data_IF_048549934714
#
_entry.id   IF_048549934714
#
_cell.length_a   1.000
_cell.length_b   1.000
_cell.length_c   1.000
_cell.angle_alpha   90.00
_cell.angle_beta   90.00
_cell.angle_gamma   90.00
#
_symmetry.space_group_name_H-M   'P 1'
#
loop_
_entity.id
_entity.type
_entity.pdbx_description
1 polymer ?
#
# COMPACT_ATOMS: atom_id res chain seq x y z
N UNK A 1 -12.77 -11.45 0.00
CA UNK A 1 -11.53 -10.84 0.29
C UNK A 1 -10.86 -11.39 1.27
N UNK A 2 -9.83 -12.27 1.11
CA UNK A 2 -8.91 -13.02 2.15
C UNK A 2 -7.95 -12.47 2.73
N UNK A 3 -7.35 -12.45 3.73
CA UNK A 3 -6.12 -11.28 4.53
C UNK A 3 -5.27 -12.46 3.48
N UNK A 4 -3.77 -12.36 3.16
CA UNK A 4 -2.59 -12.84 2.20
C UNK A 4 -1.75 -12.66 3.16
N UNK A 5 -1.39 -11.28 3.49
CA UNK A 5 -0.11 -10.78 4.18
C UNK A 5 0.12 -9.53 4.84
N UNK A 6 0.79 -9.57 6.01
CA UNK A 6 1.38 -8.27 6.38
C UNK A 6 2.12 -7.58 6.60
N UNK A 7 2.42 -6.22 5.77
CA UNK A 7 3.89 -5.65 5.36
C UNK A 7 3.93 -4.47 5.95
N UNK A 8 5.05 -4.38 6.89
CA UNK A 8 6.18 -3.16 7.43
C UNK A 8 6.49 -2.13 6.17
N UNK A 9 5.59 -0.97 5.89
CA UNK A 9 6.68 -0.28 4.81
C UNK A 9 6.72 0.85 5.30
N UNK A 10 7.61 1.58 5.43
CA UNK A 10 7.98 3.52 5.11
C UNK A 10 7.46 4.09 4.04
N UNK A 11 6.33 4.87 5.36
CA UNK A 11 5.70 6.00 4.18
C UNK A 11 6.00 7.34 4.80
N UNK A 12 6.18 8.13 4.03
CA UNK A 12 6.39 9.56 3.93
C UNK A 12 5.90 10.24 5.40
N UNK A 13 6.12 10.77 6.45
CA UNK A 13 5.18 11.66 6.94
C UNK A 13 6.16 13.45 7.42
N UNK A 14 5.11 13.95 7.54
CA UNK A 14 5.31 15.34 7.23
C UNK A 14 5.27 15.54 8.77
N UNK A 15 6.03 16.42 9.09
CA UNK A 15 6.45 17.11 10.15
C UNK A 15 6.37 18.49 10.31
N UNK A 16 5.67 18.99 11.72
CA UNK A 16 5.68 20.06 11.44
C UNK A 16 7.38 20.55 11.59
N UNK A 17 7.45 21.96 10.69
CA UNK A 17 8.81 22.63 10.36
C UNK A 17 9.33 21.93 8.55
N UNK A 18 8.22 21.64 8.01
CA UNK A 18 8.60 21.37 6.54
C UNK A 18 9.78 19.74 6.48
N UNK A 19 9.76 19.49 7.97
CA UNK A 19 10.64 17.67 7.06
C UNK A 19 9.81 16.52 7.39
N UNK A 20 10.13 15.95 5.96
CA UNK A 20 9.79 14.69 5.75
C UNK A 20 10.91 14.04 6.87
N UNK A 21 9.81 12.74 8.00
CA UNK A 21 10.42 11.25 8.15
C UNK A 21 9.84 10.03 7.75
N UNK A 22 10.38 9.45 7.30
CA UNK A 22 9.68 7.60 6.85
C UNK A 22 9.48 7.46 8.72
N UNK A 23 8.30 6.62 8.69
CA UNK A 23 7.90 6.48 9.19
C UNK A 23 7.45 4.56 8.88
N UNK A 24 7.63 3.60 9.64
CA UNK A 24 7.15 2.33 9.83
C UNK A 24 5.10 2.05 9.69
N UNK A 25 4.41 1.66 8.67
CA UNK A 25 3.35 1.57 8.83
C UNK A 25 2.84 0.16 8.46
N UNK A 26 2.77 -0.85 9.49
CA UNK A 26 1.97 -1.83 9.11
C UNK A 26 0.60 -1.84 7.79
N UNK A 27 0.43 -2.62 6.92
CA UNK A 27 -1.00 -2.92 6.06
C UNK A 27 -0.61 -4.54 5.84
N UNK A 28 -2.31 -4.60 6.63
CA UNK A 28 -2.57 -5.45 5.81
C UNK A 28 -3.11 -6.17 4.50
N UNK A 29 -2.70 -6.62 3.27
CA UNK A 29 -2.88 -6.96 2.38
C UNK A 29 -4.34 -8.11 1.87
N UNK A 30 -5.21 -7.74 1.55
CA UNK A 30 -6.33 -8.85 1.31
C UNK A 30 -6.41 -9.14 -0.18
N UNK A 31 -6.58 -9.63 -0.56
CA UNK A 31 -6.89 -10.52 -2.20
C UNK A 31 -8.03 -10.96 -2.32
N UNK A 32 -8.61 -10.37 -3.59
CA UNK A 32 -10.38 -10.67 -4.10
C UNK A 32 -9.79 -11.11 -5.64
N UNK A 33 -9.43 -12.09 -6.09
CA UNK A 33 -9.32 -12.83 -7.69
C UNK A 33 -8.08 -11.56 -7.78
N UNK A 34 -8.73 -10.72 -8.91
CA UNK A 34 -6.86 -10.54 -9.39
C UNK A 34 -7.25 -9.00 -8.56
N UNK A 35 -8.00 -8.88 -7.49
CA UNK A 35 -7.66 -7.36 -7.09
C UNK A 35 -6.86 -7.46 -5.47
N UNK A 36 -6.14 -6.40 -5.78
CA UNK A 36 -5.43 -6.33 -3.88
C UNK A 36 -5.81 -5.00 -3.08
N UNK A 37 -6.21 -5.33 -1.83
CA UNK A 37 -6.47 -4.24 -1.23
C UNK A 37 -5.58 -3.91 0.09
N UNK A 38 -4.91 -3.18 0.11
CA UNK A 38 -4.01 -2.62 1.50
C UNK A 38 -4.82 -1.72 2.41
N UNK A 39 -4.86 -2.52 3.51
CA UNK A 39 -5.06 -1.40 4.84
C UNK A 39 -4.45 -1.17 5.42
N UNK A 40 -3.73 0.24 5.64
CA UNK A 40 -2.70 0.66 6.92
C UNK A 40 -3.75 0.49 8.46
N UNK A 41 -2.56 -0.24 8.93
CA UNK A 41 -3.38 -0.47 10.71
C UNK A 41 -2.26 1.03 11.29
N UNK A 42 -2.52 2.02 10.89
CA UNK A 42 -2.54 3.24 11.78
C UNK A 42 -4.09 3.88 11.95
N UNK A 43 -3.58 4.75 13.13
CA UNK A 43 -4.68 5.96 13.27
C UNK A 43 -4.59 7.09 12.13
N UNK A 44 -6.22 7.51 12.77
CA UNK A 44 -6.68 8.78 11.70
C UNK A 44 -6.19 9.92 11.30
N UNK A 45 -5.26 10.25 12.69
CA UNK A 45 -4.87 11.08 12.51
C UNK A 45 -2.80 11.04 12.08
N UNK A 46 -2.69 9.85 12.27
CA UNK A 46 -1.36 9.47 11.09
C UNK A 46 -2.03 9.00 10.03
N UNK A 47 -2.67 8.48 9.04
CA UNK A 47 -3.29 8.86 8.17
C UNK A 47 -2.95 10.14 7.52
N UNK A 48 -3.89 11.15 7.92
CA UNK A 48 -3.83 12.36 8.12
C UNK A 48 -2.44 13.23 7.64
N UNK A 49 -1.21 12.61 8.59
CA UNK A 49 -0.08 13.13 8.15
C UNK A 49 0.36 12.65 6.87
N UNK A 50 0.47 11.41 6.92
CA UNK A 50 0.70 10.43 6.00
C UNK A 50 0.28 10.77 4.45
N UNK A 51 -0.69 11.34 4.35
CA UNK A 51 -1.76 11.64 3.01
C UNK A 51 -2.15 10.11 2.38
N UNK A 52 -2.36 8.92 3.71
CA UNK A 52 -2.86 7.67 3.37
C UNK A 52 -4.14 7.89 3.44
N UNK A 53 -4.93 6.81 2.41
CA UNK A 53 -6.59 6.71 2.52
C UNK A 53 -6.54 5.18 3.26
N UNK A 54 -8.11 5.58 3.48
CA UNK A 54 -8.41 4.14 4.79
C UNK A 54 -7.67 2.97 3.68
N UNK A 55 -7.77 3.00 2.67
CA UNK A 55 -7.47 1.16 1.93
C UNK A 55 -6.75 1.89 0.48
N UNK A 56 -5.67 1.43 -0.03
CA UNK A 56 -5.26 1.27 -1.07
C UNK A 56 -5.74 0.21 -2.03
N UNK A 57 -5.97 0.46 -2.89
CA UNK A 57 -6.88 -0.52 -4.29
C UNK A 57 -5.70 -0.94 -5.35
N UNK A 58 -5.35 -2.00 -5.50
CA UNK A 58 -4.85 -1.64 -6.98
C UNK A 58 -5.10 -3.81 -7.44
N UNK A 59 -4.55 -3.08 -8.53
CA UNK A 59 -4.82 -4.83 -9.70
C UNK A 59 -3.45 -5.15 -10.27
N UNK A 60 -3.03 -6.27 -10.47
CA UNK A 60 -2.04 -6.51 -11.38
C UNK A 60 -1.65 -6.55 -12.67
N UNK A 61 -1.80 -5.65 -13.59
CA UNK A 61 -2.27 -5.49 -15.29
C UNK A 61 -0.67 -5.97 -15.84
N UNK A 62 -0.20 -6.68 -16.73
CA UNK A 62 0.81 -6.86 -17.15
C UNK A 62 2.17 -6.90 -15.97
N UNK A 63 1.85 -7.25 -14.82
CA UNK A 63 2.72 -7.38 -14.23
C UNK A 63 3.23 -6.38 -13.05
N UNK A 64 2.56 -5.07 -13.31
CA UNK A 64 2.65 -4.00 -13.02
C UNK A 64 1.40 -3.35 -12.12
N UNK A 65 1.45 -3.24 -10.56
CA UNK A 65 0.38 -2.82 -9.86
C UNK A 65 -0.02 -1.49 -10.57
N UNK A 66 -1.32 -1.41 -10.84
CA UNK A 66 -1.80 -0.43 -11.14
C UNK A 66 -3.43 -0.23 -9.68
N UNK A 67 -2.69 1.27 -9.57
CA UNK A 67 -4.20 1.62 -8.84
C UNK A 67 -5.02 1.79 -9.43
N UNK A 68 -6.44 1.36 -8.56
CA UNK A 68 -8.18 1.49 -9.17
C UNK A 68 -8.80 3.10 -9.08
N UNK A 69 -7.45 4.02 -8.21
CA UNK A 69 -7.67 5.64 -8.07
C UNK A 69 -6.80 6.04 -9.28
N UNK A 70 -6.34 5.57 -10.30
CA UNK A 70 -5.48 6.05 -11.77
C UNK A 70 -3.99 6.32 -11.48
N UNK A 71 -3.62 7.10 -12.26
CA UNK A 71 -1.57 7.28 -12.12
C UNK A 71 -1.95 8.60 -11.39
N UNK A 72 -3.11 9.61 -10.93
CA UNK A 72 -2.22 10.36 -9.63
C UNK A 72 -2.90 9.99 -8.61
N UNK A 73 -2.72 8.60 -7.99
CA UNK A 73 -2.29 8.26 -6.65
C UNK A 73 -0.96 8.64 -6.22
N UNK A 74 -1.00 9.57 -5.08
CA UNK A 74 0.17 10.18 -4.76
C UNK A 74 0.60 9.02 -3.53
N UNK A 75 -0.41 7.78 -3.52
CA UNK A 75 0.53 6.93 -2.29
C UNK A 75 1.04 5.34 -3.52
N UNK A 76 1.29 6.09 -4.88
CA UNK A 76 1.69 4.59 -6.00
C UNK A 76 3.10 4.11 -5.34
N UNK A 77 4.00 5.01 -4.88
CA UNK A 77 4.99 4.76 -4.21
C UNK A 77 5.04 3.57 -3.43
N UNK A 78 3.91 3.74 -2.16
CA UNK A 78 3.47 2.69 -1.07
C UNK A 78 3.35 1.37 -2.26
N UNK A 79 2.17 1.52 -3.11
CA UNK A 79 1.41 0.79 -3.57
C UNK A 79 2.55 -0.80 -4.80
N UNK A 80 3.64 0.59 -5.07
CA UNK A 80 4.96 -0.30 -5.90
C UNK A 80 5.85 -1.31 -4.48
N UNK A 81 6.07 -0.55 -3.37
CA UNK A 81 6.38 -1.40 -2.52
C UNK A 81 5.78 -2.53 -2.02
N UNK A 82 4.30 -2.31 -1.88
CA UNK A 82 3.81 -3.62 -1.30
C UNK A 82 3.63 -4.79 -2.37
N UNK A 83 3.98 -4.25 -3.90
CA UNK A 83 3.67 -5.25 -4.94
C UNK A 83 4.93 -5.87 -5.39
N UNK A 84 6.26 -5.23 -4.91
CA UNK A 84 7.64 -5.55 -4.46
C UNK A 84 7.85 -6.84 -3.80
N UNK A 85 6.87 -6.53 -2.34
CA UNK A 85 6.99 -7.36 -1.66
C UNK A 85 6.18 -8.81 -1.42
N UNK A 86 5.11 -8.58 -2.55
CA UNK A 86 3.92 -9.44 -2.98
C UNK A 86 4.40 -10.66 -3.89
N UNK A 87 5.59 -9.78 -5.01
CA UNK A 87 6.98 -10.31 -5.91
C UNK A 87 7.97 -11.58 -4.85
N UNK A 88 8.15 -10.87 -4.47
CA UNK A 88 9.47 -11.29 -3.38
C UNK A 88 8.71 -12.92 -2.38
N UNK A 89 7.84 -12.60 -2.46
CA UNK A 89 6.89 -13.88 -0.93
C UNK A 89 6.24 -14.72 -2.20
N UNK A 90 6.42 -14.54 -3.15
CA UNK A 90 5.22 -16.00 -4.13
C UNK A 90 4.07 -15.20 -4.43
N UNK A 91 3.43 -14.13 -3.69
CA UNK A 91 2.50 -13.97 -3.06
C UNK A 91 1.23 -13.66 -4.80
N UNK A 92 1.25 -13.40 -5.71
CA UNK A 92 1.27 -12.89 -6.50
C UNK A 92 0.26 -13.96 -7.83
N UNK A 93 0.48 -15.47 -7.94
CA UNK A 93 0.17 -16.13 -8.59
C UNK A 93 -1.46 -16.44 -8.04
N UNK A 94 -1.83 -16.29 -8.74
CA UNK A 94 -3.21 -17.28 -9.59
C UNK A 94 -2.58 -18.02 -10.53
N UNK A 95 -1.94 -19.22 -10.79
CA UNK A 95 -1.99 -20.13 -11.48
C UNK A 95 -3.11 -19.87 -12.82
#
# INVERSE_FOLDING_TARGET
MEKIASFTIEVPYRTPGNRIINKNIDFDIFKDGNHYTAAPLCGLEERRIASLPPELSFEFKNGKPLSSRGIKEGNIEVINRIAGLLKEHDLINGT
#
